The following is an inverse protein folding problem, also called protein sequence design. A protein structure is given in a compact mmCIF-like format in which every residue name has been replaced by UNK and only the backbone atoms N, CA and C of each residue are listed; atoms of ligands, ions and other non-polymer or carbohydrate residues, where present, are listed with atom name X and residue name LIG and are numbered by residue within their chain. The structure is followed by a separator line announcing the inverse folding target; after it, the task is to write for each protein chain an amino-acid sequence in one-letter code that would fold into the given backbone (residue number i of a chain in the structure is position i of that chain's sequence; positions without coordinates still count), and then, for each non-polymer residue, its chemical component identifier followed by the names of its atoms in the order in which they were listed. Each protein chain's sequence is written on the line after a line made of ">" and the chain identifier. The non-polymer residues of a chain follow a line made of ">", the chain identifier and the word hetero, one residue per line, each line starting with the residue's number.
data_IF_760260529329
#
_entry.id   IF_760260529329
#
_cell.length_a   1.000
_cell.length_b   1.000
_cell.length_c   1.000
_cell.angle_alpha   90.00
_cell.angle_beta   90.00
_cell.angle_gamma   90.00
#
_symmetry.space_group_name_H-M   'P 1'
#
loop_
_entity.id
_entity.type
_entity.pdbx_description
1 polymer ?
#
# COMPACT_ATOMS: atom_id res chain seq x y z
N UNK A 1 5.48 2.63 2.19
CA UNK A 1 5.06 3.06 0.19
C UNK A 1 6.11 2.35 -0.70
N UNK A 2 5.83 1.95 -1.74
CA UNK A 2 6.97 1.32 -2.56
C UNK A 2 6.31 1.63 -3.65
N UNK A 3 7.24 1.67 -4.95
CA UNK A 3 7.57 2.09 -6.12
C UNK A 3 7.64 0.76 -7.28
N UNK A 4 6.84 0.46 -8.33
CA UNK A 4 7.22 -0.73 -9.18
C UNK A 4 7.80 -0.37 -10.36
N UNK A 5 8.59 -0.94 -11.13
CA UNK A 5 8.48 -0.84 -12.26
C UNK A 5 9.27 -2.17 -12.67
N UNK A 6 8.96 -2.83 -14.29
CA UNK A 6 8.99 -3.79 -14.54
C UNK A 6 8.70 -5.01 -13.67
N UNK A 7 10.03 -5.90 -13.63
CA UNK A 7 9.53 -7.16 -12.51
C UNK A 7 10.44 -6.44 -10.93
N UNK A 8 10.50 -5.33 -10.99
CA UNK A 8 11.07 -4.64 -9.43
C UNK A 8 10.09 -3.81 -8.97
N UNK A 9 10.49 -4.25 -7.25
CA UNK A 9 9.22 -3.19 -6.52
C UNK A 9 11.01 -2.74 -5.32
N UNK A 10 10.36 -1.62 -5.37
CA UNK A 10 11.52 -0.42 -4.57
C UNK A 10 10.40 -0.21 -2.98
N UNK A 11 10.80 -0.42 -1.69
CA UNK A 11 10.41 -0.35 -0.26
C UNK A 11 10.78 0.88 -0.26
N UNK A 12 9.98 2.17 -0.12
CA UNK A 12 10.98 3.30 0.74
C UNK A 12 11.37 2.99 2.45
N UNK A 13 12.30 3.60 2.75
CA UNK A 13 12.62 3.55 4.11
C UNK A 13 11.36 4.10 4.91
N UNK A 14 11.59 3.33 6.08
CA UNK A 14 10.38 3.76 7.40
C UNK A 14 9.84 5.34 7.70
N UNK A 15 8.57 5.81 7.05
CA UNK A 15 7.79 6.66 6.81
C UNK A 15 7.37 7.49 8.42
N UNK A 16 7.44 6.39 9.42
CA UNK A 16 6.18 6.66 10.60
C UNK A 16 4.91 6.85 10.35
N UNK A 17 4.15 7.05 11.06
CA UNK A 17 2.52 6.89 11.13
C UNK A 17 2.06 8.52 9.95
N UNK A 18 1.34 8.79 9.22
CA UNK A 18 1.40 9.56 8.18
C UNK A 18 -0.26 11.13 9.24
N UNK A 19 -0.51 10.88 10.22
CA UNK A 19 -1.22 11.52 11.13
C UNK A 19 -0.83 12.65 10.87
N UNK A 20 0.41 12.95 10.93
CA UNK A 20 1.37 14.28 11.15
C UNK A 20 1.47 15.18 9.84
N UNK A 21 0.99 16.23 9.77
CA UNK A 21 1.40 17.00 8.34
C UNK A 21 3.45 17.22 8.17
N UNK A 22 3.68 16.94 9.42
CA UNK A 22 5.26 16.90 8.98
C UNK A 22 5.80 14.96 8.41
N UNK A 23 4.94 14.15 8.85
CA UNK A 23 5.22 12.68 8.17
C UNK A 23 4.40 13.05 6.62
N UNK A 24 3.23 13.57 6.98
CA UNK A 24 2.44 13.35 5.17
C UNK A 24 3.16 14.77 4.37
N UNK A 25 3.77 15.46 4.68
CA UNK A 25 4.98 16.06 3.42
C UNK A 25 6.28 15.30 3.39
N UNK A 26 6.88 14.68 3.99
CA UNK A 26 7.80 13.85 4.28
C UNK A 26 7.37 12.80 3.21
N UNK A 27 6.15 11.70 3.82
CA UNK A 27 5.87 10.96 2.14
C UNK A 27 5.69 11.47 1.01
N UNK A 28 4.84 12.70 0.80
CA UNK A 28 4.74 13.04 -0.61
C UNK A 28 6.26 13.77 -1.20
N UNK A 29 7.53 14.13 -0.26
CA UNK A 29 8.46 14.24 -0.88
C UNK A 29 9.42 13.14 -1.07
N UNK A 30 9.01 11.88 -0.49
CA UNK A 30 9.63 10.69 -0.53
C UNK A 30 8.86 9.88 -2.00
N UNK A 31 7.93 10.15 -2.15
CA UNK A 31 7.90 9.74 -3.61
C UNK A 31 8.03 10.83 -4.52
N UNK A 32 8.12 11.88 -4.50
CA UNK A 32 8.94 12.56 -5.31
C UNK A 32 10.56 12.79 -5.53
N UNK A 33 10.81 11.93 -4.81
CA UNK A 33 12.46 11.84 -4.56
C UNK A 33 12.80 10.18 -5.09
N UNK A 34 12.36 8.91 -4.90
CA UNK A 34 11.98 7.94 -5.74
C UNK A 34 12.09 7.85 -7.51
N UNK A 35 10.77 8.59 -7.40
CA UNK A 35 10.38 8.74 -8.92
C UNK A 35 11.77 9.49 -9.45
N UNK A 36 11.98 10.16 -9.25
CA UNK A 36 13.36 10.81 -9.65
C UNK A 36 14.63 10.36 -10.28
N UNK A 37 14.96 9.28 -8.64
CA UNK A 37 15.77 8.37 -8.41
C UNK A 37 15.93 7.13 -9.53
N UNK A 38 14.46 6.81 -9.46
CA UNK A 38 14.03 5.48 -11.37
C UNK A 38 13.94 5.59 -12.03
N UNK A 39 13.88 6.95 -12.29
CA UNK A 39 13.18 7.62 -13.51
C UNK A 39 11.80 7.35 -13.79
N UNK A 40 11.02 7.34 -12.99
CA UNK A 40 9.61 6.43 -13.00
C UNK A 40 8.70 7.74 -12.67
N UNK A 41 7.56 7.17 -13.42
CA UNK A 41 6.31 8.36 -13.81
C UNK A 41 5.23 6.56 -13.55
N UNK A 42 4.58 6.96 -11.81
CA UNK A 42 3.24 6.08 -12.01
C UNK A 42 2.51 5.95 -13.21
N UNK A 43 2.13 4.82 -13.45
CA UNK A 43 0.74 4.61 -14.59
C UNK A 43 -0.28 4.30 -13.74
N UNK A 44 -0.46 3.76 -12.59
CA UNK A 44 -1.59 3.47 -12.04
C UNK A 44 -1.16 3.29 -9.91
N UNK A 45 -2.02 3.79 -9.52
CA UNK A 45 -2.03 3.58 -7.65
C UNK A 45 -2.19 2.29 -7.23
N UNK A 46 -1.74 1.89 -6.26
CA UNK A 46 -2.34 0.91 -5.50
C UNK A 46 -1.97 1.46 -3.87
N UNK A 47 -3.44 1.81 -3.18
CA UNK A 47 -3.96 2.06 -2.19
C UNK A 47 -4.61 1.27 -1.10
N UNK A 48 -4.32 1.38 0.28
CA UNK A 48 -5.74 0.67 1.45
C UNK A 48 -6.90 0.94 1.25
N UNK A 49 -7.92 -0.04 1.41
CA UNK A 49 -9.05 0.41 1.00
C UNK A 49 -9.57 1.22 2.26
N UNK A 50 -9.28 1.60 3.21
CA UNK A 50 -9.45 2.15 4.24
C UNK A 50 -9.70 3.89 4.23
N UNK A 51 -10.80 4.51 3.93
CA UNK A 51 -11.30 5.79 3.01
C UNK A 51 -10.80 7.17 4.11
N UNK A 52 -10.30 6.85 5.47
CA UNK A 52 -9.98 7.93 6.10
C UNK A 52 -8.09 7.88 6.21
N UNK A 53 -7.67 6.95 5.58
CA UNK A 53 -6.37 7.19 5.85
C UNK A 53 -5.60 8.14 4.40
N UNK A 54 -4.44 8.68 5.03
CA UNK A 54 -3.99 9.96 4.62
C UNK A 54 -2.98 9.01 2.95
N UNK A 55 -2.72 8.03 3.16
CA UNK A 55 -2.49 7.25 2.12
C UNK A 55 -3.43 7.48 0.94
N UNK A 56 -5.15 6.50 1.26
CA UNK A 56 -6.17 6.70 0.87
C UNK A 56 -5.98 8.14 -0.33
N UNK A 57 -6.75 9.09 0.74
CA UNK A 57 -6.99 10.57 0.17
C UNK A 57 -5.46 11.10 -0.58
N UNK A 58 -4.13 10.68 -0.68
CA UNK A 58 -3.11 10.92 -1.96
C UNK A 58 -3.62 10.24 -2.60
N UNK A 59 -3.65 9.25 -2.71
CA UNK A 59 -4.09 8.59 -4.23
C UNK A 59 -5.50 9.03 -5.09
N UNK A 60 -6.25 9.24 -4.31
CA UNK A 60 -7.47 9.54 -4.77
C UNK A 60 -7.37 11.17 -5.58
N UNK A 61 -6.77 11.81 -4.92
CA UNK A 61 -6.33 13.36 -5.60
C UNK A 61 -5.26 13.00 -6.37
N UNK A 62 -4.65 12.18 -7.09
CA UNK A 62 -4.19 11.80 -8.45
C UNK A 62 -5.20 11.53 -9.66
N UNK A 63 -4.62 12.27 -10.81
CA UNK A 63 -5.36 12.02 -11.63
C UNK A 63 -4.62 10.51 -12.37
N UNK A 64 -5.22 9.12 -11.72
CA UNK A 64 -4.52 7.93 -12.45
C UNK A 64 -5.24 6.91 -11.87
N UNK A 65 -5.39 6.20 -12.41
CA UNK A 65 -6.14 4.40 -12.16
C UNK A 65 -5.83 4.41 -10.49
N UNK A 66 -6.96 4.13 -9.90
CA UNK A 66 -6.49 3.59 -8.28
C UNK A 66 -7.03 2.30 -8.10
N UNK A 67 -6.18 1.01 -7.77
CA UNK A 67 -6.73 -0.27 -7.08
C UNK A 67 -6.61 -0.23 -5.66
N UNK A 68 -7.89 -0.24 -4.62
CA UNK A 68 -7.79 -0.43 -3.38
C UNK A 68 -7.84 -1.92 -2.99
N UNK A 69 -7.24 -2.53 -1.98
CA UNK A 69 -6.38 -3.35 -1.66
C UNK A 69 -6.79 -3.44 0.09
N UNK A 70 -7.64 -4.46 -0.14
CA UNK A 70 -8.00 -4.56 1.49
C UNK A 70 -6.68 -4.74 2.24
N UNK A 71 -6.59 -4.47 3.71
CA UNK A 71 -5.81 -4.15 4.33
C UNK A 71 -4.50 -5.68 5.03
N UNK A 72 -5.58 -6.33 5.45
CA UNK A 72 -5.44 -8.23 5.40
C UNK A 72 -4.89 -8.78 4.17
N UNK A 73 -5.47 -8.80 3.11
CA UNK A 73 -5.27 -9.05 1.90
C UNK A 73 -4.23 -8.61 1.41
N UNK A 74 -3.31 -7.39 1.33
CA UNK A 74 -2.08 -7.20 1.34
C UNK A 74 -1.20 -7.48 1.99
N UNK A 75 -1.61 -8.10 3.34
CA UNK A 75 -0.43 -8.55 4.09
C UNK A 75 -0.14 -10.07 3.55
N UNK A 76 -1.32 -10.98 3.13
CA UNK A 76 -0.99 -12.32 2.96
C UNK A 76 -0.35 -12.01 1.23
N UNK A 77 -0.34 -11.02 0.62
CA UNK A 77 -0.28 -10.76 -0.81
C UNK A 77 1.55 -10.61 -0.59
N UNK A 78 1.88 -10.08 0.11
CA UNK A 78 3.34 -9.36 0.64
C UNK A 78 3.99 -10.75 1.11
N UNK A 79 3.77 -11.39 1.81
CA UNK A 79 4.43 -13.03 2.44
C UNK A 79 4.09 -13.51 0.72
N UNK A 80 2.89 -14.18 -0.11
CA UNK A 80 2.89 -14.58 -1.35
C UNK A 80 4.62 -14.29 -2.55
N UNK A 81 4.33 -13.03 -2.58
CA UNK A 81 5.33 -12.29 -3.12
C UNK A 81 6.93 -12.64 -2.96
N UNK A 82 6.98 -12.54 -1.92
CA UNK A 82 8.34 -13.00 -1.43
C UNK A 82 8.43 -13.98 -1.39
N UNK A 83 7.97 -15.38 -1.22
CA UNK A 83 8.09 -16.62 -1.51
C UNK A 83 7.81 -17.09 -2.96
N UNK A 84 7.52 -16.07 -3.63
CA UNK A 84 7.46 -16.46 -5.30
C UNK A 84 6.08 -17.33 -5.56
N UNK A 85 4.77 -17.32 -4.78
CA UNK A 85 3.97 -18.05 -4.45
C UNK A 85 2.27 -17.47 -5.42
N UNK A 86 2.76 -17.20 -6.73
CA UNK A 86 1.38 -16.11 -7.05
C UNK A 86 0.69 -16.73 -8.39
N UNK A 87 0.42 -18.08 -7.94
CA UNK A 87 -0.37 -18.62 -9.39
C UNK A 87 -1.68 -19.51 -8.66
N UNK A 88 -1.43 -20.19 -7.39
CA UNK A 88 -1.84 -21.04 -6.56
C UNK A 88 -2.71 -20.55 -5.38
N UNK A 89 -3.75 -20.80 -5.26
CA UNK A 89 -5.02 -20.14 -4.18
C UNK A 89 -3.96 -20.47 -2.95
N UNK A 90 -3.94 -19.76 -1.55
CA UNK A 90 -3.90 -19.79 -0.20
C UNK A 90 -4.37 -19.69 0.60
N UNK A 91 -4.35 -20.43 1.70
CA UNK A 91 -4.93 -20.10 3.16
C UNK A 91 -4.26 -19.09 4.02
N UNK A 92 -4.40 -17.76 3.44
CA UNK A 92 -3.75 -17.12 4.32
C UNK A 92 -4.17 -16.30 5.91
N UNK A 93 -3.53 -16.32 7.24
CA UNK A 93 -4.05 -15.95 7.86
C UNK A 93 -3.47 -14.83 7.98
N UNK A 94 -4.23 -13.24 8.64
CA UNK A 94 -3.19 -12.37 9.00
C UNK A 94 -4.08 -12.01 10.63
N UNK A 95 -3.15 -11.71 11.45
CA UNK A 95 -2.81 -11.18 13.06
C UNK A 95 -2.88 -9.43 12.95
N UNK A 96 -3.20 -9.05 12.78
CA UNK A 96 -2.89 -7.46 13.41
C UNK A 96 -3.98 -6.94 14.78
N UNK A 97 -3.80 -5.36 14.31
CA UNK A 97 -4.59 -4.28 15.51
C UNK A 97 -5.75 -4.15 14.84
N UNK A 98 -6.22 -3.85 13.83
CA UNK A 98 -7.00 -3.24 13.24
C UNK A 98 -6.67 -2.71 11.34
N UNK A 99 -7.66 -3.43 10.46
CA UNK A 99 -7.70 -3.15 9.38
C UNK A 99 -9.26 -3.00 8.72
N UNK A 100 -9.31 -2.14 7.52
CA UNK A 100 -10.57 -1.71 7.57
C UNK A 100 -11.25 -3.25 6.41
N UNK A 101 -12.35 -3.75 6.89
CA UNK A 101 -13.14 -4.88 5.95
C UNK A 101 -13.89 -4.40 4.87
N UNK A 102 -13.84 -5.36 3.70
CA UNK A 102 -14.70 -5.34 2.51
C UNK A 102 -16.09 -4.76 2.71
N UNK A 103 -16.59 -5.01 4.18
CA UNK A 103 -18.16 -4.98 4.78
C UNK A 103 -18.69 -3.13 5.35
N UNK A 104 -17.29 -2.82 5.55
CA UNK A 104 -17.54 -1.48 6.00
C UNK A 104 -17.30 -1.43 7.71
N UNK A 105 -16.69 -2.61 7.99
CA UNK A 105 -16.51 -3.00 9.83
C UNK A 105 -15.13 -3.01 9.87
N UNK A 106 -14.42 -3.02 10.88
CA UNK A 106 -13.22 -3.19 11.81
C UNK A 106 -12.61 -4.27 11.94
N UNK A 107 -12.01 -5.38 11.11
CA UNK A 107 -11.27 -6.47 11.17
C UNK A 107 -10.00 -6.33 12.18
N UNK A 108 -9.54 -7.33 12.72
CA UNK A 108 -8.46 -7.78 13.82
C UNK A 108 -7.99 -9.32 13.31
N UNK A 109 -8.59 -9.83 12.96
CA UNK A 109 -8.30 -10.72 12.58
C UNK A 109 -9.15 -11.60 11.44
N UNK A 110 -8.28 -12.03 10.38
CA UNK A 110 -9.14 -12.69 9.19
C UNK A 110 -8.27 -13.72 8.94
N UNK A 111 -9.25 -14.50 8.32
CA UNK A 111 -8.69 -15.94 7.57
C UNK A 111 -9.02 -16.12 5.99
#
# INVERSE_FOLDING_TARGET
>A
MAIAKQNQSYVSQHLGDLDSASTYHNFEKTIAHLSRLYDFSPQEIVADLHPDYFSHQYAENQALPITFVQHHYAHILAVMAEHGVMEEPVLGIAWDGTGYGMDNTIWGENF
#
